data_IF_832529442048
#
_entry.id   IF_832529442048
#
_cell.length_a   1.000
_cell.length_b   1.000
_cell.length_c   1.000
_cell.angle_alpha   90.00
_cell.angle_beta   90.00
_cell.angle_gamma   90.00
#
_symmetry.space_group_name_H-M   'P 1'
#
loop_
_entity.id
_entity.type
_entity.pdbx_description
1 polymer ?
#
# COMPACT_ATOMS: atom_id res chain seq x y z
N UNK A 1 10.85 -10.76 -10.07
CA UNK A 1 10.88 -11.74 -9.19
C UNK A 1 9.66 -12.53 -8.92
N UNK A 2 9.09 -13.70 -9.40
CA UNK A 2 8.06 -14.22 -8.60
C UNK A 2 9.13 -14.70 -6.98
N UNK A 3 8.36 -13.87 -5.94
CA UNK A 3 8.96 -14.14 -4.81
C UNK A 3 7.34 -14.13 -3.67
N UNK A 4 6.83 -14.04 -3.76
CA UNK A 4 5.04 -13.77 -3.17
C UNK A 4 4.34 -14.66 -3.69
N UNK A 5 2.94 -15.07 -3.14
CA UNK A 5 1.74 -15.48 -3.15
C UNK A 5 1.09 -14.55 -2.60
N UNK A 6 0.08 -13.95 -3.27
CA UNK A 6 -0.57 -13.12 -2.83
C UNK A 6 -2.17 -13.45 -2.54
N UNK A 7 -2.69 -13.52 -1.07
CA UNK A 7 -3.75 -14.05 -0.81
C UNK A 7 -4.94 -12.59 -1.66
N UNK A 8 -6.25 -12.69 -1.83
CA UNK A 8 -7.23 -11.31 -2.03
C UNK A 8 -7.17 -10.70 -0.91
N UNK A 9 -7.00 -9.71 -1.46
CA UNK A 9 -7.18 -8.33 -0.44
C UNK A 9 -5.24 -8.10 -0.27
N UNK A 10 -4.58 -8.68 -0.49
CA UNK A 10 -3.15 -8.09 0.10
C UNK A 10 -2.79 -6.68 -0.18
N UNK A 11 -2.17 -5.97 0.87
CA UNK A 11 -1.80 -4.75 0.45
C UNK A 11 0.14 -5.13 0.31
N UNK A 12 1.04 -4.73 -0.49
CA UNK A 12 2.16 -5.02 -1.28
C UNK A 12 2.92 -3.61 -0.39
N UNK A 13 4.03 -3.92 0.25
CA UNK A 13 5.12 -2.54 0.40
C UNK A 13 6.64 -3.32 0.11
N UNK A 14 6.79 -2.68 -0.58
CA UNK A 14 8.39 -2.57 -0.83
C UNK A 14 9.22 -1.61 -1.01
N UNK A 15 10.30 -1.84 -0.44
CA UNK A 15 11.48 -0.08 -0.43
C UNK A 15 12.25 -0.51 -1.56
N UNK A 16 11.82 0.12 -2.97
CA UNK A 16 13.31 0.65 -3.73
C UNK A 16 13.00 2.19 -4.34
N UNK A 17 13.98 2.37 -5.02
CA UNK A 17 14.01 3.54 -5.58
C UNK A 17 12.97 3.54 -7.24
N UNK A 18 12.69 4.31 -7.41
CA UNK A 18 11.72 4.42 -8.67
C UNK A 18 10.49 3.33 -8.94
N UNK A 19 10.51 3.17 -7.98
CA UNK A 19 9.41 1.35 -8.09
C UNK A 19 8.35 2.02 -9.02
N UNK A 20 7.70 3.00 -9.09
CA UNK A 20 6.30 4.15 -9.66
C UNK A 20 6.82 4.92 -10.79
N UNK A 21 8.00 5.15 -10.98
CA UNK A 21 8.42 5.61 -12.33
C UNK A 21 7.63 5.04 -13.77
N UNK A 22 7.87 3.92 -14.00
CA UNK A 22 7.81 2.94 -14.93
C UNK A 22 6.25 2.37 -14.55
N UNK A 23 5.50 2.94 -13.99
CA UNK A 23 4.27 2.30 -13.33
C UNK A 23 3.06 2.23 -15.17
N UNK A 24 3.38 2.85 -15.40
CA UNK A 24 2.29 2.79 -17.11
C UNK A 24 3.29 2.17 -18.06
N UNK A 25 4.16 1.80 -18.23
CA UNK A 25 4.97 0.96 -18.80
C UNK A 25 4.86 -0.34 -18.73
N UNK A 26 4.15 -1.11 -19.41
CA UNK A 26 3.57 -2.75 -19.96
C UNK A 26 4.89 -3.76 -19.88
N UNK A 27 6.33 -3.20 -20.46
CA UNK A 27 7.61 -3.86 -19.96
C UNK A 27 7.61 -3.61 -18.48
N UNK A 28 7.18 -3.14 -17.73
CA UNK A 28 8.01 -2.59 -16.72
C UNK A 28 7.91 -3.75 -15.49
N UNK A 29 9.41 -4.68 -14.73
CA UNK A 29 9.84 -5.47 -13.79
C UNK A 29 9.85 -4.71 -12.36
N UNK A 30 9.07 -3.42 -12.23
CA UNK A 30 9.54 -2.62 -11.32
C UNK A 30 8.26 -3.40 -9.93
N UNK A 31 8.73 -3.07 -8.90
CA UNK A 31 7.71 -3.83 -8.07
C UNK A 31 6.72 -3.40 -7.82
N UNK A 32 5.70 -2.44 -7.55
CA UNK A 32 4.85 -1.45 -7.87
C UNK A 32 3.85 -2.63 -8.98
N UNK A 33 4.51 -2.32 -10.03
CA UNK A 33 3.59 -2.75 -11.57
C UNK A 33 3.85 -4.06 -11.76
N UNK A 34 4.40 -4.91 -11.22
CA UNK A 34 4.09 -6.68 -10.84
C UNK A 34 3.81 -6.53 -9.86
N UNK A 35 3.84 -6.07 -8.76
CA UNK A 35 2.58 -6.66 -7.28
C UNK A 35 0.91 -6.32 -8.10
N UNK A 36 0.91 -4.94 -8.62
CA UNK A 36 -0.35 -4.71 -9.19
C UNK A 36 -0.45 -5.66 -10.32
N UNK A 37 0.26 -6.19 -11.01
CA UNK A 37 0.07 -7.25 -12.32
C UNK A 37 -0.50 -8.73 -11.43
N UNK A 38 0.35 -9.17 -10.40
CA UNK A 38 -0.61 -10.51 -9.60
C UNK A 38 -1.37 -10.25 -8.89
N UNK A 39 -2.09 -8.95 -8.64
CA UNK A 39 -3.42 -8.62 -7.84
C UNK A 39 -3.62 -8.25 -6.92
N UNK A 40 -2.81 -7.60 -6.15
CA UNK A 40 -2.85 -7.24 -4.62
C UNK A 40 -3.99 -5.79 -5.11
N UNK A 41 -4.25 -5.92 -3.95
CA UNK A 41 -5.13 -4.76 -3.70
C UNK A 41 -4.70 -3.41 -3.51
N UNK A 42 -3.63 -3.21 -3.20
CA UNK A 42 -2.62 -1.68 -3.01
C UNK A 42 -1.51 -1.72 -2.53
N UNK A 43 -0.49 -0.76 -2.78
CA UNK A 43 0.78 -0.61 -3.00
C UNK A 43 1.08 0.72 -2.90
N UNK A 44 2.16 0.89 -2.77
CA UNK A 44 2.80 2.16 -2.76
C UNK A 44 4.19 2.64 -3.07
N UNK A 45 4.63 3.38 -3.48
CA UNK A 45 6.31 3.45 -4.38
C UNK A 45 6.53 4.79 -4.61
N UNK A 46 7.75 4.98 -4.81
CA UNK A 46 8.28 7.04 -5.34
C UNK A 46 8.06 6.76 -6.93
N UNK A 47 7.47 7.51 -7.09
CA UNK A 47 7.55 8.39 -8.31
C UNK A 47 8.70 8.86 -8.92
N UNK A 48 9.98 8.67 -8.36
CA UNK A 48 11.42 9.50 -9.13
C UNK A 48 11.87 9.25 -7.74
N UNK A 49 13.19 9.32 -7.35
CA UNK A 49 14.42 9.68 -6.02
C UNK A 49 13.58 9.93 -5.52
N UNK A 50 13.61 9.30 -4.00
CA UNK A 50 12.61 10.03 -2.92
C UNK A 50 13.57 9.90 -1.76
N UNK A 51 14.63 9.34 -1.61
CA UNK A 51 15.94 9.25 -0.50
C UNK A 51 14.70 8.14 0.52
N UNK A 52 15.37 7.28 1.40
CA UNK A 52 14.98 6.76 2.26
C UNK A 52 13.87 6.76 3.23
N UNK A 53 14.18 8.21 3.43
CA UNK A 53 13.47 9.13 4.53
C UNK A 53 11.88 9.51 3.96
N UNK A 54 11.87 9.18 2.77
CA UNK A 54 10.31 9.59 2.35
C UNK A 54 9.26 9.03 2.69
N UNK A 55 9.69 7.14 2.61
CA UNK A 55 8.66 5.99 2.57
C UNK A 55 7.97 6.13 3.88
N UNK A 56 6.58 5.96 3.93
CA UNK A 56 6.05 5.88 5.15
C UNK A 56 7.19 4.82 5.98
N UNK A 57 7.19 5.12 7.79
CA UNK A 57 7.97 3.80 7.86
C UNK A 57 6.88 2.79 8.29
N UNK A 58 7.39 1.34 7.67
CA UNK A 58 6.56 0.28 8.08
C UNK A 58 6.02 0.06 8.92
N UNK A 59 6.67 0.46 10.33
CA UNK A 59 5.64 -0.17 11.63
C UNK A 59 4.41 1.08 12.13
N UNK A 60 4.52 2.18 11.53
CA UNK A 60 3.21 3.12 11.27
C UNK A 60 2.53 2.48 10.45
N UNK A 61 2.92 2.50 9.09
CA UNK A 61 1.58 2.03 7.84
C UNK A 61 1.03 0.97 8.64
N UNK A 62 1.89 -0.47 8.91
CA UNK A 62 1.35 -1.53 9.26
C UNK A 62 0.55 -1.90 10.56
N UNK A 63 1.14 -0.91 11.76
CA UNK A 63 0.30 -0.41 12.77
C UNK A 63 -1.19 0.39 12.63
N UNK A 64 -1.43 1.21 11.70
CA UNK A 64 -2.55 1.59 11.43
C UNK A 64 -3.30 0.98 10.64
N UNK A 65 -2.60 0.48 9.71
CA UNK A 65 -3.58 -0.50 8.88
C UNK A 65 -4.50 -1.41 9.59
N UNK A 66 -3.52 -2.37 10.33
CA UNK A 66 -4.03 -3.64 11.06
C UNK A 66 -5.10 -3.44 12.34
N UNK A 67 -5.10 -2.22 12.84
CA UNK A 67 -5.74 -1.22 13.48
C UNK A 67 -7.49 -1.41 13.56
N UNK A 68 -7.42 -1.85 12.06
CA UNK A 68 -8.72 -1.96 11.21
C UNK A 68 -9.57 -0.31 11.45
N UNK A 69 -9.13 0.70 12.25
CA UNK A 69 -9.53 2.02 12.29
C UNK A 69 -9.88 2.55 11.54
N UNK A 70 -8.95 2.70 10.44
CA UNK A 70 -8.25 3.70 9.45
C UNK A 70 -8.60 3.20 8.45
N UNK A 71 -8.98 3.59 6.94
CA UNK A 71 -8.75 3.64 5.79
C UNK A 71 -7.51 3.46 4.94
N UNK A 72 -7.14 3.00 3.77
CA UNK A 72 -5.70 2.91 3.21
C UNK A 72 -5.33 3.76 3.25
N UNK A 73 -5.87 5.01 2.19
CA UNK A 73 -5.10 6.66 2.28
C UNK A 73 -5.14 7.20 3.75
N UNK A 74 -6.07 6.87 4.44
CA UNK A 74 -5.51 7.51 6.09
C UNK A 74 -4.24 7.10 7.01
N UNK A 75 -4.50 5.58 6.95
CA UNK A 75 -3.24 5.25 6.88
C UNK A 75 -1.83 5.69 6.46
N UNK A 76 -2.26 5.49 4.48
CA UNK A 76 -0.82 6.19 3.79
C UNK A 76 -0.07 7.35 4.85
N UNK A 77 -1.85 8.95 4.28
CA UNK A 77 -0.82 9.66 5.28
C UNK A 77 -0.51 9.95 6.60
N UNK A 78 -0.97 9.25 7.28
CA UNK A 78 -0.37 9.51 8.77
C UNK A 78 0.42 8.54 9.34
N UNK A 79 1.38 7.64 8.03
CA UNK A 79 2.82 7.43 8.02
C UNK A 79 3.43 7.93 7.35
N UNK A 80 3.32 9.00 6.74
CA UNK A 80 4.09 9.39 5.16
C UNK A 80 5.03 10.65 5.95
N UNK A 81 6.23 10.46 5.96
CA UNK A 81 6.89 11.99 6.56
C UNK A 81 6.82 13.17 5.81
N UNK A 82 6.96 13.16 4.53
CA UNK A 82 6.75 14.61 3.46
C UNK A 82 5.48 14.16 2.77
N UNK A 83 4.52 15.04 2.61
CA UNK A 83 3.17 15.42 1.57
C UNK A 83 4.00 16.02 0.45
N UNK A 84 3.59 15.78 -0.45
CA UNK A 84 3.89 16.54 -2.00
C UNK A 84 5.30 16.05 -2.49
N UNK A 85 5.74 14.70 -1.98
CA UNK A 85 7.62 14.65 -2.49
C UNK A 85 7.49 13.06 -2.51
N UNK A 86 7.05 12.83 -4.09
CA UNK A 86 7.99 11.57 -4.59
C UNK A 86 7.14 10.63 -4.30
N UNK A 87 6.18 10.25 -3.20
CA UNK A 87 5.23 9.17 -3.04
C UNK A 87 3.98 9.13 -3.70
N UNK A 88 3.48 8.20 -3.57
CA UNK A 88 2.29 7.82 -4.46
C UNK A 88 1.88 6.70 -3.63
N UNK A 89 0.63 6.63 -3.53
CA UNK A 89 -0.39 5.27 -2.87
C UNK A 89 -1.30 4.95 -4.04
N UNK A 90 -0.86 3.58 -4.20
CA UNK A 90 -2.10 3.33 -5.38
C UNK A 90 -3.04 1.80 -4.39
N UNK A 91 -4.44 2.45 -4.80
CA UNK A 91 -5.18 1.17 -4.65
C UNK A 91 -6.60 1.66 -4.15
N UNK A 92 -7.76 1.38 -3.80
CA UNK A 92 -8.92 1.78 -3.42
C UNK A 92 -8.70 3.12 -2.28
N UNK A 93 -8.91 3.97 -1.98
CA UNK A 93 -8.60 4.42 -1.00
C UNK A 93 -9.26 4.22 0.39
N UNK A 94 -10.32 3.81 0.24
CA UNK A 94 -11.48 3.70 1.49
C UNK A 94 -11.32 1.90 1.66
N UNK A 95 -10.38 1.22 0.88
CA UNK A 95 -10.40 -0.32 1.66
C UNK A 95 -9.74 -0.06 2.54
N UNK A 96 -10.39 -1.08 3.93
CA UNK A 96 -10.41 -1.67 5.30
C UNK A 96 -10.07 -2.75 5.42
N UNK A 97 -9.09 -3.64 5.11
CA UNK A 97 -8.75 -4.93 5.21
C UNK A 97 -9.04 -5.51 6.58
N UNK A 98 -9.01 -4.73 8.12
CA UNK A 98 -9.25 -5.35 9.35
C UNK A 98 -10.54 -4.72 9.93
N UNK A 99 -11.21 -3.99 8.79
CA UNK A 99 -12.91 -3.60 9.32
C UNK A 99 -13.37 -4.69 10.47
N UNK A 100 -13.30 -4.47 11.86
CA UNK A 100 -13.85 -5.24 12.04
C UNK A 100 -15.83 -4.76 12.29
N UNK A 101 -16.58 -5.57 11.65
CA UNK A 101 -17.75 -4.95 11.62
C UNK A 101 -17.93 -5.77 13.11
N UNK A 102 -19.05 -4.53 13.60
CA UNK A 102 -19.44 -5.33 14.86
C UNK A 102 -20.62 -6.46 14.57
N UNK A 103 -20.47 -7.40 15.03
CA UNK A 103 -21.33 -8.86 15.05
C UNK A 103 -22.44 -7.70 15.69
N UNK A 104 -23.33 -7.73 14.72
CA UNK A 104 -24.99 -7.61 14.49
C UNK A 104 -25.53 -8.18 15.80
N UNK A 105 -26.97 -7.66 16.45
CA UNK A 105 -27.61 -8.46 17.11
C UNK A 105 -27.54 -10.03 16.67
N UNK A 106 -27.31 -10.55 17.50
CA UNK A 106 -27.55 -12.54 17.59
C UNK A 106 -28.68 -12.41 17.11
N UNK A 107 -29.63 -12.68 16.47
CA UNK A 107 -31.42 -13.00 16.37
C UNK A 107 -31.53 -14.27 17.21
N UNK A 108 -32.10 -13.94 18.08
CA UNK A 108 -32.66 -15.13 18.66
C UNK A 108 -33.37 -16.09 17.85
#
# INVERSE_FOLDING_TARGET
>A
VDAFEWVPGAVGYHIASGECVSLKDPKSRAWCPMMLKDGIAGTLGPVGEPYIRAFPLPEIFFGLLTSGRYTLVETYFMSLPYLSWKMVLIGDPLYRPFLRRSAGPVSE
#
